data_IF_815200267317
#
_entry.id   IF_815200267317
#
_cell.length_a   1.000
_cell.length_b   1.000
_cell.length_c   1.000
_cell.angle_alpha   90.00
_cell.angle_beta   90.00
_cell.angle_gamma   90.00
#
_symmetry.space_group_name_H-M   'P 1'
#
loop_
_entity.id
_entity.type
_entity.pdbx_description
1 polymer ?
#
# COMPACT_ATOMS: atom_id res chain seq x y z
N UNK A 1 21.79 -4.88 30.35
CA UNK A 1 21.08 -4.09 28.71
C UNK A 1 21.40 -5.27 27.71
N UNK A 2 23.06 -4.86 27.59
CA UNK A 2 23.77 -5.98 26.96
C UNK A 2 23.45 -7.15 26.30
N UNK A 3 23.53 -8.35 27.77
CA UNK A 3 23.30 -9.66 27.58
C UNK A 3 21.87 -10.06 27.08
N UNK A 4 20.70 -8.96 27.17
CA UNK A 4 19.20 -9.63 27.10
C UNK A 4 19.39 -8.53 25.38
N UNK A 5 19.74 -7.86 24.89
CA UNK A 5 19.76 -7.22 23.31
C UNK A 5 20.46 -8.64 22.77
N UNK A 6 21.55 -9.57 23.16
CA UNK A 6 22.42 -10.44 22.54
C UNK A 6 21.20 -11.42 22.31
N UNK A 7 20.75 -12.05 23.43
CA UNK A 7 19.25 -13.38 23.27
C UNK A 7 18.27 -12.97 22.82
N UNK A 8 17.93 -11.84 22.58
CA UNK A 8 16.94 -11.06 21.65
C UNK A 8 16.98 -11.04 20.12
N UNK A 9 18.53 -10.36 19.59
CA UNK A 9 18.74 -10.34 18.39
C UNK A 9 18.74 -12.08 17.94
N UNK A 10 19.31 -12.68 18.81
CA UNK A 10 19.31 -14.19 18.64
C UNK A 10 17.66 -14.99 18.53
N UNK A 11 16.72 -14.47 19.11
CA UNK A 11 15.33 -14.76 18.62
C UNK A 11 14.85 -14.38 18.03
N UNK A 12 15.01 -13.27 17.38
CA UNK A 12 15.36 -12.88 16.23
C UNK A 12 15.39 -13.44 14.71
N UNK A 13 16.47 -13.67 14.94
CA UNK A 13 17.65 -14.88 13.95
C UNK A 13 17.02 -16.24 13.98
N UNK A 14 16.51 -16.14 15.07
CA UNK A 14 15.86 -17.94 15.08
C UNK A 14 14.76 -17.53 14.73
N UNK A 15 13.47 -16.57 15.12
CA UNK A 15 12.16 -16.38 13.91
C UNK A 15 12.69 -16.42 12.71
N UNK A 16 12.79 -15.31 12.47
CA UNK A 16 13.93 -15.34 10.83
C UNK A 16 14.05 -16.54 9.53
N UNK A 17 14.78 -17.02 10.78
CA UNK A 17 14.87 -18.54 9.74
C UNK A 17 14.28 -19.43 9.74
N UNK A 18 12.86 -19.60 10.78
CA UNK A 18 11.94 -20.52 10.83
C UNK A 18 10.49 -19.90 10.80
N UNK A 19 10.19 -19.46 9.72
CA UNK A 19 9.06 -19.13 9.11
C UNK A 19 8.48 -19.98 8.92
N UNK A 20 7.26 -20.08 9.61
CA UNK A 20 5.54 -20.93 9.46
C UNK A 20 5.10 -20.34 8.19
N UNK A 21 5.00 -21.14 6.75
CA UNK A 21 4.15 -20.98 5.86
C UNK A 21 2.99 -22.30 6.51
N UNK A 22 1.75 -21.08 6.53
CA UNK A 22 0.23 -21.41 6.86
C UNK A 22 0.31 -22.08 5.74
N UNK A 23 0.47 -22.05 4.08
CA UNK A 23 0.89 -22.72 3.18
C UNK A 23 1.36 -23.78 3.09
N UNK A 24 0.49 -25.23 2.46
CA UNK A 24 1.54 -25.90 1.58
C UNK A 24 2.59 -25.59 0.58
N UNK A 25 3.87 -26.09 0.98
CA UNK A 25 4.86 -25.78 0.26
C UNK A 25 4.31 -26.47 -1.10
N UNK A 26 4.37 -25.06 -2.47
CA UNK A 26 4.09 -25.60 -3.40
C UNK A 26 4.95 -25.03 -4.52
N UNK A 27 5.73 -26.18 -5.05
CA UNK A 27 7.21 -26.03 -6.20
C UNK A 27 6.53 -24.86 -7.17
N UNK A 28 5.43 -24.66 -7.53
CA UNK A 28 5.26 -23.41 -8.79
C UNK A 28 3.92 -22.88 -7.68
N UNK A 29 3.78 -21.38 -8.52
CA UNK A 29 2.42 -20.33 -8.00
C UNK A 29 1.63 -20.78 -9.57
N UNK A 30 0.15 -21.33 -9.82
CA UNK A 30 -0.40 -20.93 -11.20
C UNK A 30 -1.40 -19.67 -10.70
N UNK A 31 -1.36 -19.38 -11.77
CA UNK A 31 -2.44 -17.93 -12.07
C UNK A 31 -3.99 -17.87 -11.78
N UNK A 32 -4.23 -19.09 -11.60
CA UNK A 32 -5.44 -19.45 -11.88
C UNK A 32 -6.26 -19.61 -10.76
N UNK A 33 -4.97 -19.97 -9.85
CA UNK A 33 -4.88 -19.71 -7.96
C UNK A 33 -4.73 -18.39 -7.57
N UNK A 34 -4.75 -17.62 -8.47
CA UNK A 34 -4.55 -15.99 -7.72
C UNK A 34 -5.95 -15.41 -7.60
N UNK A 35 -5.89 -14.64 -6.10
CA UNK A 35 -7.12 -14.60 -5.49
C UNK A 35 -6.87 -12.46 -5.49
N UNK A 36 -7.73 -11.57 -5.59
CA UNK A 36 -8.06 -10.17 -5.91
C UNK A 36 -7.53 -10.07 -3.79
N UNK A 37 -6.93 -9.22 -3.70
CA UNK A 37 -6.50 -8.59 -2.15
C UNK A 37 -7.57 -8.54 -1.26
N UNK A 38 -8.80 -8.37 -1.81
CA UNK A 38 -9.86 -8.15 -0.23
C UNK A 38 -10.66 -9.32 0.05
N UNK A 39 -10.71 -10.65 -0.95
CA UNK A 39 -10.52 -11.89 -0.87
C UNK A 39 -9.32 -12.58 0.18
N UNK A 40 -8.24 -12.15 -0.23
CA UNK A 40 -7.16 -12.40 1.03
C UNK A 40 -7.23 -12.08 1.80
N UNK A 41 -7.57 -10.94 2.12
CA UNK A 41 -7.87 -10.17 3.08
C UNK A 41 -8.83 -11.10 4.45
N UNK A 42 -9.82 -11.79 3.74
CA UNK A 42 -11.04 -12.14 4.15
C UNK A 42 -10.65 -13.93 4.77
N UNK A 43 -9.89 -14.10 3.69
CA UNK A 43 -9.43 -15.83 3.90
C UNK A 43 -8.35 -16.29 4.28
N UNK A 44 -7.35 -15.19 4.74
CA UNK A 44 -5.61 -15.56 4.73
C UNK A 44 -5.97 -15.94 6.60
N UNK A 45 -4.83 -16.75 6.71
CA UNK A 45 -4.60 -17.03 8.18
C UNK A 45 -4.55 -15.54 9.32
N UNK A 46 -5.08 -15.18 10.35
CA UNK A 46 -5.10 -14.13 10.71
C UNK A 46 -4.47 -14.73 12.46
N UNK A 47 -3.54 -14.65 13.03
CA UNK A 47 -3.31 -14.99 14.62
C UNK A 47 -2.52 -13.78 14.79
N UNK A 48 -2.20 -13.65 16.34
CA UNK A 48 -1.38 -12.85 17.17
C UNK A 48 0.02 -12.68 16.46
N UNK A 49 1.06 -12.20 15.88
CA UNK A 49 2.37 -11.64 15.95
C UNK A 49 3.40 -12.53 16.95
N UNK A 50 2.95 -12.30 17.98
CA UNK A 50 3.52 -13.85 18.80
C UNK A 50 3.90 -15.09 18.42
N UNK A 51 2.35 -15.60 18.17
CA UNK A 51 2.30 -17.20 17.59
C UNK A 51 3.36 -16.75 16.15
N UNK A 52 3.38 -16.69 15.52
CA UNK A 52 4.43 -16.29 14.55
C UNK A 52 5.51 -16.53 14.77
N UNK A 53 6.18 -15.41 15.48
CA UNK A 53 7.21 -15.18 15.66
C UNK A 53 8.24 -16.18 16.61
N UNK A 54 7.07 -16.00 17.74
CA UNK A 54 7.76 -16.59 18.95
C UNK A 54 8.03 -15.15 19.85
N UNK A 55 7.80 -14.06 19.12
CA UNK A 55 8.45 -13.01 20.05
C UNK A 55 7.29 -11.87 20.90
N UNK A 56 7.50 -11.85 22.16
CA UNK A 56 6.17 -11.15 23.19
C UNK A 56 6.64 -9.51 22.48
N UNK A 57 5.94 -8.85 22.62
CA UNK A 57 5.65 -7.26 22.76
C UNK A 57 6.59 -7.05 24.28
N UNK A 58 6.24 -7.79 25.55
CA UNK A 58 7.39 -7.63 26.43
C UNK A 58 8.60 -7.71 26.80
N UNK A 59 8.81 -8.61 25.52
CA UNK A 59 10.40 -9.05 25.03
C UNK A 59 11.03 -7.88 24.02
N UNK A 60 10.17 -7.39 23.79
CA UNK A 60 10.88 -5.65 22.99
C UNK A 60 10.95 -4.63 24.30
N UNK A 61 12.34 -4.14 24.57
CA UNK A 61 12.41 -2.96 25.28
C UNK A 61 11.84 -1.72 24.93
N UNK A 62 11.45 -0.81 26.43
CA UNK A 62 11.07 0.56 25.70
C UNK A 62 12.20 1.01 25.19
N UNK A 63 11.41 1.76 24.01
CA UNK A 63 12.45 2.55 23.22
C UNK A 63 13.21 4.16 24.56
N UNK A 64 12.50 4.08 25.21
CA UNK A 64 13.39 5.42 26.26
C UNK A 64 14.72 4.09 27.50
N UNK A 65 14.85 2.81 27.08
CA UNK A 65 15.48 2.25 27.96
C UNK A 65 16.92 2.01 27.13
N UNK A 66 16.68 1.91 25.50
CA UNK A 66 18.05 2.04 24.94
C UNK A 66 18.82 3.49 24.45
N UNK A 67 19.81 2.75 23.96
CA UNK A 67 20.24 3.87 23.70
C UNK A 67 20.16 4.19 21.75
N UNK A 68 20.58 5.50 20.76
CA UNK A 68 20.28 5.08 19.82
C UNK A 68 21.09 4.69 18.98
N UNK A 69 22.31 3.64 19.46
CA UNK A 69 23.43 2.85 18.87
C UNK A 69 22.25 1.51 19.09
N UNK A 70 21.39 1.44 20.10
CA UNK A 70 21.06 0.15 20.52
C UNK A 70 19.72 -0.46 19.83
N UNK A 71 19.03 0.95 19.69
CA UNK A 71 17.86 1.11 18.85
C UNK A 71 18.32 0.69 17.26
N UNK A 72 19.64 1.21 17.04
CA UNK A 72 20.17 1.15 15.30
C UNK A 72 20.64 -0.71 15.16
N UNK A 73 20.60 -1.36 16.38
CA UNK A 73 21.17 -2.38 16.22
C UNK A 73 20.40 -3.80 16.28
N UNK A 74 18.77 -3.52 16.42
CA UNK A 74 17.76 -4.32 16.94
C UNK A 74 17.02 -3.86 16.06
N UNK A 75 16.59 -2.92 15.40
CA UNK A 75 15.57 -2.46 14.53
C UNK A 75 15.58 -2.97 13.43
N UNK A 76 16.57 -2.70 12.51
CA UNK A 76 16.96 -3.37 11.33
C UNK A 76 16.35 -5.16 11.31
N UNK A 77 17.28 -6.16 12.32
CA UNK A 77 16.97 -7.29 12.74
C UNK A 77 15.40 -7.30 12.55
N UNK A 78 14.49 -6.45 12.92
CA UNK A 78 13.01 -6.56 13.25
C UNK A 78 12.71 -6.23 11.84
N UNK A 79 12.97 -5.77 11.37
CA UNK A 79 12.47 -5.32 10.15
C UNK A 79 12.74 -6.56 9.18
N UNK A 80 13.70 -6.85 8.72
CA UNK A 80 14.28 -8.23 8.28
C UNK A 80 13.32 -9.71 8.24
N UNK A 81 12.84 -9.40 9.87
CA UNK A 81 12.19 -10.74 10.39
C UNK A 81 10.95 -10.36 9.79
N UNK A 82 10.16 -9.45 10.34
CA UNK A 82 9.02 -9.34 9.79
C UNK A 82 8.82 -9.36 7.80
N UNK A 83 9.93 -9.03 6.98
CA UNK A 83 9.82 -9.54 5.56
C UNK A 83 9.87 -10.12 5.26
N UNK A 84 10.48 -11.72 6.38
CA UNK A 84 10.82 -12.86 5.86
C UNK A 84 9.25 -13.33 5.92
N UNK A 85 8.69 -12.78 7.16
CA UNK A 85 6.60 -13.48 7.27
C UNK A 85 6.07 -12.17 5.96
N UNK A 86 6.79 -11.82 5.03
CA UNK A 86 5.84 -11.01 4.18
C UNK A 86 5.02 -9.70 4.42
N UNK A 87 6.06 -9.54 5.98
CA UNK A 87 5.06 -8.06 6.05
C UNK A 87 5.94 -6.97 6.30
N UNK A 88 5.55 -5.81 5.56
CA UNK A 88 6.48 -4.97 5.28
C UNK A 88 6.07 -3.64 6.26
N UNK A 89 7.00 -3.31 6.86
CA UNK A 89 7.05 -1.94 7.57
C UNK A 89 7.38 -0.51 6.70
N UNK A 90 6.30 0.31 6.33
CA UNK A 90 6.14 1.45 5.58
C UNK A 90 6.27 2.63 5.98
N UNK A 91 6.85 3.78 5.96
CA UNK A 91 6.67 4.58 6.47
C UNK A 91 6.80 5.93 5.25
N UNK A 92 5.58 6.64 4.56
CA UNK A 92 5.56 7.44 3.61
C UNK A 92 6.66 8.86 3.46
N UNK A 93 6.55 9.39 5.05
CA UNK A 93 7.40 10.55 5.60
C UNK A 93 9.31 9.83 6.11
N UNK A 94 10.20 10.43 5.78
CA UNK A 94 10.99 10.44 6.90
C UNK A 94 10.52 10.12 8.47
N UNK A 95 10.82 9.30 9.07
CA UNK A 95 10.83 9.31 10.18
C UNK A 95 11.81 8.54 11.20
N UNK A 96 12.14 9.62 12.65
CA UNK A 96 13.33 9.18 13.45
C UNK A 96 13.42 8.03 13.77
N UNK A 97 14.28 7.19 13.54
CA UNK A 97 14.89 5.52 13.45
C UNK A 97 14.17 4.92 15.14
N UNK A 98 14.47 5.93 16.41
CA UNK A 98 13.90 5.63 17.62
C UNK A 98 11.85 5.78 17.66
N UNK A 99 12.04 6.68 16.56
CA UNK A 99 10.02 6.52 16.61
C UNK A 99 9.65 5.46 15.71
N UNK A 100 10.14 4.64 15.15
CA UNK A 100 9.83 3.76 13.90
C UNK A 100 9.80 2.50 15.04
N UNK A 101 11.28 2.36 15.86
CA UNK A 101 11.24 1.35 16.76
C UNK A 101 10.31 1.00 17.69
N UNK A 102 9.65 2.57 18.24
CA UNK A 102 8.70 2.79 18.87
C UNK A 102 7.16 2.28 18.95
N UNK A 103 6.66 3.03 17.63
CA UNK A 103 6.05 2.79 16.36
C UNK A 103 5.77 0.97 16.35
N UNK A 104 6.78 0.62 16.37
CA UNK A 104 6.74 -0.79 15.62
C UNK A 104 6.67 -1.68 16.78
N UNK A 105 7.43 -1.30 18.59
CA UNK A 105 6.87 -2.24 19.82
C UNK A 105 5.30 -2.24 20.01
N UNK A 106 4.97 -0.54 20.14
CA UNK A 106 3.67 -0.53 20.37
C UNK A 106 2.72 -1.45 19.90
N UNK A 107 2.75 -1.33 18.78
CA UNK A 107 1.80 -2.24 18.09
C UNK A 107 2.58 -4.14 17.49
N UNK A 108 3.56 -4.21 18.12
CA UNK A 108 3.54 -5.86 18.26
C UNK A 108 2.86 -6.86 18.56
N UNK A 109 1.70 -6.25 19.15
CA UNK A 109 0.69 -6.99 19.76
C UNK A 109 -0.27 -7.64 18.71
N UNK A 110 -0.27 -6.49 17.35
CA UNK A 110 -1.14 -6.97 16.10
C UNK A 110 -1.54 -8.17 16.07
N UNK A 111 -2.77 -8.69 15.34
CA UNK A 111 -2.80 -9.84 14.72
C UNK A 111 -1.75 -9.42 12.90
N UNK A 112 -1.40 -10.67 13.11
CA UNK A 112 -0.99 -10.71 11.69
C UNK A 112 -1.46 -11.42 10.93
N UNK A 113 -1.85 -10.94 9.44
CA UNK A 113 -2.59 -11.76 8.53
C UNK A 113 -0.89 -12.32 7.52
N UNK A 114 -1.17 -13.60 7.53
CA UNK A 114 -0.21 -14.11 6.40
C UNK A 114 -0.49 -14.20 4.99
N UNK A 115 -0.41 -13.42 4.17
CA UNK A 115 -0.81 -12.77 2.80
C UNK A 115 0.30 -14.13 1.71
N UNK A 116 -0.58 -14.90 0.93
CA UNK A 116 0.35 -15.84 0.02
C UNK A 116 0.42 -14.82 -1.13
N UNK A 117 -0.53 -14.20 -2.05
CA UNK A 117 -0.65 -13.57 -3.12
C UNK A 117 0.16 -11.97 -2.95
N UNK A 118 -0.06 -11.28 -2.14
CA UNK A 118 0.06 -9.63 -2.03
C UNK A 118 0.58 -9.57 -0.58
N UNK A 119 1.20 -8.45 -0.74
CA UNK A 119 2.19 -8.04 0.31
C UNK A 119 1.51 -7.83 1.99
N UNK A 120 1.89 -8.43 3.14
CA UNK A 120 1.06 -8.25 4.46
C UNK A 120 1.47 -6.64 4.85
N UNK A 121 1.17 -5.87 5.33
CA UNK A 121 1.50 -4.12 5.72
C UNK A 121 1.40 -4.60 7.43
N UNK A 122 2.37 -4.19 8.15
CA UNK A 122 2.66 -4.29 9.82
C UNK A 122 2.23 -2.90 9.88
N UNK A 123 0.92 -2.77 10.76
CA UNK A 123 0.37 -1.53 11.24
C UNK A 123 1.04 -0.56 12.39
N UNK A 124 1.85 0.57 11.71
CA UNK A 124 2.17 1.51 12.78
C UNK A 124 1.32 2.13 13.97
N UNK A 125 -0.25 2.13 13.79
CA UNK A 125 -0.83 3.03 14.58
C UNK A 125 -2.25 1.98 14.67
N UNK A 126 -2.83 1.92 15.87
CA UNK A 126 -3.96 1.24 16.32
C UNK A 126 -5.56 1.62 15.35
N UNK A 127 -6.49 0.84 14.94
CA UNK A 127 -7.13 1.62 14.65
C UNK A 127 -7.98 2.30 15.99
N UNK A 128 -8.90 3.18 15.62
CA UNK A 128 -9.34 4.01 16.37
C UNK A 128 -8.70 4.94 17.19
N UNK A 129 -7.37 5.14 16.95
CA UNK A 129 -6.26 6.21 17.58
C UNK A 129 -6.62 7.74 16.59
N UNK A 130 -6.78 8.74 17.12
CA UNK A 130 -6.83 9.82 17.16
C UNK A 130 -5.64 10.58 16.27
N UNK A 131 -5.73 11.42 14.93
CA UNK A 131 -4.73 11.68 14.29
C UNK A 131 -3.61 12.14 15.48
N UNK A 132 -2.45 12.27 14.58
CA UNK A 132 -1.15 12.83 15.36
C UNK A 132 -1.41 12.48 17.09
N UNK A 133 -1.76 11.20 17.92
CA UNK A 133 -1.89 10.71 18.82
C UNK A 133 -0.91 9.16 19.11
N UNK A 134 -0.67 8.51 17.98
CA UNK A 134 0.05 7.19 18.05
C UNK A 134 1.19 7.07 18.34
N UNK A 135 1.96 6.41 18.45
CA UNK A 135 3.46 6.27 18.81
C UNK A 135 4.29 7.00 17.93
N UNK A 136 4.51 7.75 16.60
CA UNK A 136 5.11 8.19 15.99
C UNK A 136 5.11 9.60 16.30
N UNK A 137 3.63 10.27 17.03
CA UNK A 137 3.53 11.66 17.33
C UNK A 137 2.83 12.49 16.40
N UNK A 138 2.60 13.69 16.57
CA UNK A 138 2.03 14.65 16.29
C UNK A 138 2.56 14.93 14.32
N UNK A 139 3.71 15.11 14.68
CA UNK A 139 4.73 15.61 13.59
C UNK A 139 5.18 14.42 12.65
N UNK A 140 4.82 13.06 13.18
CA UNK A 140 5.30 12.17 12.22
C UNK A 140 4.26 11.49 11.79
N UNK A 141 2.40 11.49 12.44
CA UNK A 141 1.68 10.58 12.21
C UNK A 141 1.57 10.33 10.47
N UNK A 142 1.69 9.29 9.92
CA UNK A 142 1.31 9.33 8.42
C UNK A 142 -0.25 9.44 8.14
N UNK A 143 -0.92 9.13 8.92
CA UNK A 143 -2.39 9.05 9.21
C UNK A 143 -2.90 10.89 9.05
N UNK A 144 -2.08 11.39 9.42
CA UNK A 144 -2.31 12.87 10.07
C UNK A 144 -1.63 13.55 8.83
N UNK A 145 -0.63 13.24 8.20
CA UNK A 145 0.15 13.57 7.30
C UNK A 145 -1.14 13.43 6.07
N UNK A 146 -1.28 12.00 5.67
CA UNK A 146 -2.35 12.21 4.57
C UNK A 146 -4.11 12.71 4.57
N UNK A 147 -4.25 12.58 5.72
CA UNK A 147 -5.39 13.48 6.13
C UNK A 147 -5.14 14.78 5.44
N UNK A 148 -4.26 15.64 5.64
CA UNK A 148 -3.58 16.83 5.48
C UNK A 148 -3.80 16.92 3.92
N UNK A 149 -3.03 16.06 3.30
CA UNK A 149 -2.58 15.40 1.83
C UNK A 149 -3.74 15.85 1.03
N UNK A 150 -4.69 14.88 1.52
CA UNK A 150 -6.07 14.34 1.01
C UNK A 150 -7.63 15.98 1.41
N UNK A 151 -7.24 17.04 2.06
CA UNK A 151 -8.42 17.55 3.01
C UNK A 151 -8.78 18.71 1.84
N UNK A 152 -7.98 18.73 0.83
CA UNK A 152 -8.54 19.81 -0.43
C UNK A 152 -8.98 18.48 -1.70
N UNK A 153 -8.47 17.19 -1.97
CA UNK A 153 -9.04 16.89 -2.29
C UNK A 153 -10.53 16.11 -2.56
N UNK A 154 -11.64 17.02 -3.08
CA UNK A 154 -12.95 16.11 -2.99
C UNK A 154 -13.01 15.18 -3.94
N UNK A 155 -13.15 13.69 -3.17
CA UNK A 155 -13.81 12.82 -3.51
C UNK A 155 -15.52 13.09 -3.79
N UNK A 156 -15.44 14.41 -4.59
CA UNK A 156 -16.95 14.36 -5.18
C UNK A 156 -17.36 13.44 -5.88
N UNK A 157 -18.16 12.50 -5.26
CA UNK A 157 -19.71 11.61 -6.00
C UNK A 157 -19.98 12.39 -6.97
N UNK A 158 -19.10 12.88 -8.22
CA UNK A 158 -19.82 12.98 -9.47
C UNK A 158 -21.06 11.98 -10.41
N UNK A 159 -22.10 12.59 -10.21
CA UNK A 159 -22.93 12.14 -11.17
C UNK A 159 -21.86 11.45 -12.53
N UNK A 160 -22.58 10.55 -13.45
CA UNK A 160 -22.01 10.21 -14.38
C UNK A 160 -21.82 11.71 -15.38
N UNK A 161 -22.93 12.66 -15.20
CA UNK A 161 -22.77 13.73 -16.29
C UNK A 161 -21.60 14.78 -15.68
N UNK A 162 -21.47 14.99 -14.48
CA UNK A 162 -20.17 16.13 -13.95
C UNK A 162 -19.30 15.21 -14.28
N UNK A 163 -18.95 13.75 -13.60
CA UNK A 163 -17.39 12.83 -14.28
C UNK A 163 -17.12 13.76 -15.42
N UNK A 164 -17.79 13.25 -16.60
CA UNK A 164 -17.89 13.51 -17.94
C UNK A 164 -17.78 14.85 -18.56
N UNK A 165 -18.63 15.61 -17.82
CA UNK A 165 -18.02 17.37 -17.70
C UNK A 165 -16.68 17.34 -17.17
N UNK A 166 -16.41 17.38 -16.78
CA UNK A 166 -14.88 17.12 -15.77
C UNK A 166 -14.22 16.75 -16.88
N UNK A 167 -13.53 15.78 -16.75
CA UNK A 167 -13.08 14.89 -18.37
C UNK A 167 -12.91 16.13 -19.69
N UNK A 168 -14.09 16.23 -19.80
CA UNK A 168 -13.87 17.47 -21.15
C UNK A 168 -13.44 18.39 -20.53
N UNK A 169 -13.47 19.33 -19.50
CA UNK A 169 -12.48 20.21 -19.16
C UNK A 169 -11.01 19.92 -19.31
N UNK A 170 -10.78 18.81 -18.78
CA UNK A 170 -9.39 18.00 -18.57
C UNK A 170 -9.14 18.17 -19.79
N UNK A 171 -9.63 17.32 -21.33
CA UNK A 171 -9.49 17.61 -22.44
C UNK A 171 -9.45 18.64 -23.41
N UNK A 172 -10.40 19.56 -22.64
CA UNK A 172 -9.85 20.86 -23.52
C UNK A 172 -9.07 21.79 -23.19
N UNK A 173 -8.67 21.62 -21.45
CA UNK A 173 -7.25 22.36 -21.18
C UNK A 173 -5.91 21.94 -22.29
N UNK A 174 -6.09 20.13 -21.89
CA UNK A 174 -4.69 19.96 -22.44
C UNK A 174 -4.51 20.32 -24.28
N UNK A 175 -5.76 20.75 -24.77
CA UNK A 175 -5.63 21.09 -26.03
C UNK A 175 -5.25 22.19 -26.08
N UNK A 176 -5.65 23.11 -25.43
CA UNK A 176 -5.32 24.72 -25.26
C UNK A 176 -3.76 24.54 -25.31
N UNK A 177 -3.69 23.82 -24.22
CA UNK A 177 -1.97 23.71 -23.74
C UNK A 177 -0.52 23.38 -24.92
N UNK A 178 -1.65 22.36 -25.58
CA UNK A 178 -0.59 21.84 -26.43
C UNK A 178 -0.55 22.37 -28.25
N UNK A 179 -1.95 23.30 -28.29
CA UNK A 179 -2.31 23.63 -29.50
C UNK A 179 -2.62 24.52 -29.77
N UNK A 180 -2.47 25.93 -28.43
CA UNK A 180 -2.21 26.82 -28.15
C UNK A 180 -3.88 27.55 -28.94
N UNK A 181 -3.88 28.75 -29.70
CA UNK A 181 -4.84 29.46 -30.58
C UNK A 181 -5.69 28.74 -31.32
N UNK A 182 -5.00 27.67 -31.81
CA UNK A 182 -5.15 26.56 -32.73
C UNK A 182 -6.29 24.93 -32.24
N UNK A 183 -6.23 24.87 -30.93
CA UNK A 183 -6.64 23.81 -30.48
C UNK A 183 -7.96 23.54 -30.62
N UNK A 184 -9.11 24.52 -31.16
CA UNK A 184 -10.37 24.05 -32.15
C UNK A 184 -10.29 23.57 -32.74
N UNK A 185 -9.42 23.53 -33.81
CA UNK A 185 -9.06 22.01 -34.83
C UNK A 185 -9.07 21.06 -34.48
N UNK A 186 -8.52 20.77 -33.25
CA UNK A 186 -8.18 19.30 -32.63
C UNK A 186 -9.88 19.12 -31.77
N UNK A 187 -10.50 19.75 -31.25
CA UNK A 187 -11.73 19.52 -30.45
C UNK A 187 -12.61 19.45 -30.82
N UNK A 188 -13.11 18.70 -32.45
CA UNK A 188 -13.98 18.61 -33.67
C UNK A 188 -15.52 18.14 -33.01
N UNK A 189 -16.00 17.46 -31.88
CA UNK A 189 -16.86 17.00 -31.06
C UNK A 189 -17.34 16.61 -30.01
N UNK A 190 -17.95 17.28 -29.11
CA UNK A 190 -18.90 16.88 -28.09
C UNK A 190 -19.96 17.80 -27.91
N UNK A 191 -19.96 18.51 -28.90
CA UNK A 191 -21.61 19.46 -28.74
C UNK A 191 -22.58 18.92 -30.04
N UNK A 192 -22.29 17.76 -30.42
CA UNK A 192 -23.17 16.81 -31.66
C UNK A 192 -23.68 15.69 -30.30
N UNK A 193 -24.47 16.09 -30.12
CA UNK A 193 -25.91 15.25 -29.24
C UNK A 193 -25.76 13.55 -30.05
N UNK A 194 -25.62 13.05 -31.37
CA UNK A 194 -25.66 11.96 -31.89
C UNK A 194 -23.95 11.56 -31.90
N UNK A 195 -22.96 11.99 -31.07
CA UNK A 195 -21.85 11.80 -31.21
C UNK A 195 -21.12 10.53 -30.80
N UNK A 196 -21.86 10.14 -29.37
CA UNK A 196 -21.57 9.24 -28.86
C UNK A 196 -22.32 7.77 -29.58
N UNK A 197 -22.28 6.97 -29.86
CA UNK A 197 -22.72 5.63 -30.17
C UNK A 197 -23.49 5.16 -29.74
N UNK A 198 -24.85 4.35 -30.37
CA UNK A 198 -26.12 4.31 -29.06
C UNK A 198 -25.46 3.72 -27.67
N UNK A 199 -24.63 3.43 -27.68
CA UNK A 199 -24.39 2.34 -26.64
C UNK A 199 -23.39 3.68 -25.66
N UNK A 200 -23.15 5.01 -25.94
CA UNK A 200 -22.58 5.61 -25.02
C UNK A 200 -21.06 6.05 -25.31
N UNK A 201 -20.32 5.42 -26.40
CA UNK A 201 -18.93 5.24 -26.05
C UNK A 201 -18.36 6.34 -27.31
N UNK A 202 -17.58 7.37 -27.60
CA UNK A 202 -16.61 8.05 -27.97
C UNK A 202 -16.61 6.85 -29.18
N UNK A 203 -16.95 7.99 -30.69
CA UNK A 203 -16.70 7.71 -31.62
C UNK A 203 -15.30 7.53 -31.64
N UNK A 204 -14.37 6.00 -32.45
CA UNK A 204 -12.94 5.93 -32.56
C UNK A 204 -12.22 6.40 -33.89
N UNK A 205 -11.82 7.18 -33.39
CA UNK A 205 -11.17 8.11 -34.97
C UNK A 205 -10.08 7.41 -35.46
N UNK A 206 -9.45 6.29 -35.18
CA UNK A 206 -8.58 5.71 -35.44
C UNK A 206 -6.89 6.65 -35.08
N UNK A 207 -7.22 6.89 -34.10
CA UNK A 207 -5.84 7.21 -33.45
C UNK A 207 -5.39 6.34 -32.34
N UNK A 208 -6.33 5.29 -32.26
CA UNK A 208 -5.77 3.98 -31.14
C UNK A 208 -4.51 2.97 -32.18
N UNK A 209 -4.46 2.83 -33.35
CA UNK A 209 -4.10 2.49 -34.20
C UNK A 209 -2.28 2.73 -34.68
N UNK A 210 -1.43 3.76 -33.78
CA UNK A 210 -0.58 3.86 -33.93
C UNK A 210 0.39 3.24 -32.75
N UNK A 211 0.77 1.61 -33.09
CA UNK A 211 1.46 1.15 -32.32
C UNK A 211 0.98 0.16 -31.17
N UNK A 212 -0.05 -0.28 -31.68
CA UNK A 212 -0.44 -1.83 -30.95
C UNK A 212 -0.10 -2.37 -32.33
N UNK A 213 1.08 -3.45 -32.64
CA UNK A 213 0.99 -4.57 -32.83
C UNK A 213 0.30 -5.30 -32.25
N UNK A 214 -0.46 -5.85 -33.26
CA UNK A 214 -1.21 -7.20 -32.59
C UNK A 214 -0.27 -7.84 -31.81
N UNK A 215 -0.17 -8.01 -30.35
CA UNK A 215 -0.30 -9.52 -29.15
C UNK A 215 -1.35 -10.04 -29.54
N UNK A 216 -1.34 -11.12 -30.35
CA UNK A 216 -2.85 -12.29 -30.65
C UNK A 216 -2.72 -13.02 -29.09
N UNK A 217 -2.55 -12.49 -28.01
CA UNK A 217 -2.75 -12.69 -26.59
C UNK A 217 -3.45 -12.39 -25.51
N UNK A 218 -4.58 -12.01 -26.05
CA UNK A 218 -5.53 -11.17 -24.96
C UNK A 218 -6.64 -12.73 -24.40
N UNK A 219 -5.56 -13.22 -23.41
CA UNK A 219 -5.64 -14.33 -22.30
C UNK A 219 -7.33 -13.92 -21.63
N UNK A 220 -7.66 -12.57 -21.21
CA UNK A 220 -8.24 -12.34 -20.49
C UNK A 220 -9.87 -12.39 -21.20
N UNK A 221 -9.96 -12.67 -22.48
CA UNK A 221 -11.22 -12.24 -23.25
C UNK A 221 -11.82 -13.95 -23.38
N UNK A 222 -11.69 -15.34 -22.24
CA UNK A 222 -12.03 -16.32 -22.38
C UNK A 222 -12.86 -16.89 -20.93
#
# INVERSE_FOLDING_TARGET
MKKYLHQLLGDIAFAKANVSSPYPEKTSYEIWEWVSEEEEEKTAPRIPLEAWTGIKKEQLPPADMLTDEEIHLIFPPLKEMLEAYNWLIVFVIEVPERLQYKALRENFDQEAVQKRWHMGLFETCKKGTPHGQCALGEEYCQCAYFAELHKDMVDEDLTPEEERARELDCEITYLKIRHGSDWMRYYPYHLDPDYDDKDGNPHDYGFGDLDEEEDEDDWWKK
#
